data_IF_728270660975
#
_entry.id   IF_728270660975
#
_cell.length_a   1.000
_cell.length_b   1.000
_cell.length_c   1.000
_cell.angle_alpha   90.00
_cell.angle_beta   90.00
_cell.angle_gamma   90.00
#
_symmetry.space_group_name_H-M   'P 1'
#
loop_
_entity.id
_entity.type
_entity.pdbx_description
1 polymer ?
#
# COMPACT_ATOMS: atom_id res chain seq x y z
N UNK A 1 25.22 -20.84 -15.08
CA UNK A 1 24.38 -20.09 -14.33
C UNK A 1 23.25 -20.37 -14.23
N UNK A 2 22.26 -20.80 -13.22
CA UNK A 2 20.81 -20.88 -12.72
C UNK A 2 20.09 -19.19 -13.00
N UNK A 3 19.57 -19.07 -14.33
CA UNK A 3 18.44 -17.75 -14.90
C UNK A 3 17.52 -17.54 -13.79
N UNK A 4 16.40 -16.85 -13.97
CA UNK A 4 15.07 -17.00 -13.30
C UNK A 4 14.44 -18.45 -14.71
N UNK A 5 13.58 -18.46 -13.69
CA UNK A 5 12.41 -19.86 -14.10
C UNK A 5 12.03 -19.06 -16.00
N UNK A 6 12.33 -20.26 -16.54
CA UNK A 6 10.98 -20.05 -17.70
C UNK A 6 9.76 -19.62 -17.33
N UNK A 7 9.07 -18.84 -17.64
CA UNK A 7 8.05 -18.05 -17.57
C UNK A 7 7.97 -17.47 -16.41
N UNK A 8 8.97 -16.38 -16.08
CA UNK A 8 9.05 -15.13 -15.67
C UNK A 8 8.48 -14.19 -16.31
N UNK A 9 7.71 -13.30 -15.45
CA UNK A 9 6.61 -12.20 -15.45
C UNK A 9 7.69 -11.04 -15.36
N UNK A 10 8.71 -10.26 -16.54
CA UNK A 10 8.85 -9.00 -16.69
C UNK A 10 7.99 -7.87 -16.78
N UNK A 11 8.18 -6.98 -16.20
CA UNK A 11 7.30 -6.00 -16.32
C UNK A 11 7.45 -4.83 -15.73
N UNK A 12 6.42 -3.54 -15.51
CA UNK A 12 6.85 -2.34 -14.83
C UNK A 12 5.40 -2.20 -14.03
N UNK A 13 5.17 -1.40 -12.89
CA UNK A 13 4.33 -0.68 -12.29
C UNK A 13 4.14 0.49 -12.11
N UNK A 14 2.79 0.80 -11.86
CA UNK A 14 2.77 2.26 -11.58
C UNK A 14 0.81 2.11 -10.62
N UNK A 15 0.86 3.30 -10.29
CA UNK A 15 -0.28 3.16 -9.21
C UNK A 15 -1.78 4.31 -10.04
N UNK A 16 -2.66 4.02 -10.78
CA UNK A 16 -3.94 4.36 -11.27
C UNK A 16 -3.62 6.20 -11.11
N UNK A 17 -3.66 6.71 -9.83
CA UNK A 17 -3.71 7.95 -9.69
C UNK A 17 -2.24 8.58 -10.39
N UNK A 18 -1.28 7.62 -10.20
CA UNK A 18 0.25 8.08 -11.06
C UNK A 18 -0.01 8.55 -12.66
N UNK A 19 -0.93 7.90 -13.12
CA UNK A 19 -0.83 7.62 -14.46
C UNK A 19 -2.13 8.09 -15.74
N UNK A 20 -3.04 8.10 -14.44
CA UNK A 20 -4.72 7.93 -15.57
C UNK A 20 -5.00 9.01 -15.75
N UNK A 21 -4.76 10.54 -14.38
CA UNK A 21 -5.53 11.37 -15.53
C UNK A 21 -7.01 11.45 -15.11
N UNK A 22 -7.71 11.94 -16.07
CA UNK A 22 -9.15 11.94 -16.40
C UNK A 22 -10.20 12.13 -14.81
N UNK A 23 -9.86 12.69 -13.91
CA UNK A 23 -9.99 12.62 -12.48
C UNK A 23 -11.41 12.97 -12.39
N UNK A 24 -12.04 13.53 -13.00
CA UNK A 24 -14.03 13.82 -13.37
C UNK A 24 -14.20 13.11 -14.06
N UNK A 25 -13.89 12.27 -15.30
CA UNK A 25 -14.58 11.79 -16.08
C UNK A 25 -14.88 10.55 -15.90
N UNK A 26 -16.09 9.93 -16.77
CA UNK A 26 -16.52 8.48 -16.10
C UNK A 26 -17.53 8.68 -15.12
N UNK A 27 -18.16 9.68 -14.74
CA UNK A 27 -18.37 9.63 -13.10
C UNK A 27 -16.98 9.26 -11.80
N UNK A 28 -15.85 9.69 -12.29
CA UNK A 28 -15.19 9.51 -10.65
C UNK A 28 -15.31 10.63 -9.92
N UNK A 29 -15.23 9.79 -8.56
CA UNK A 29 -15.16 10.63 -7.61
C UNK A 29 -13.96 11.47 -6.86
N UNK A 30 -13.74 12.32 -5.89
CA UNK A 30 -12.40 12.93 -4.93
C UNK A 30 -11.76 11.36 -4.65
N UNK A 31 -10.68 11.69 -4.79
CA UNK A 31 -9.75 10.33 -3.66
C UNK A 31 -9.24 11.26 -2.77
N UNK A 32 -8.47 10.61 -2.35
CA UNK A 32 -6.84 11.97 -1.11
C UNK A 32 -6.05 12.09 -2.21
N UNK A 33 -5.50 11.40 -3.07
CA UNK A 33 -4.51 11.94 -4.27
C UNK A 33 -5.03 13.10 -4.66
N UNK A 34 -6.12 13.37 -4.96
CA UNK A 34 -6.93 14.71 -5.77
C UNK A 34 -6.56 15.35 -5.00
N UNK A 35 -6.75 15.77 -3.42
CA UNK A 35 -6.57 16.77 -2.81
C UNK A 35 -5.08 17.20 -2.25
N UNK A 36 -4.14 16.31 -2.48
CA UNK A 36 -2.50 16.74 -2.72
C UNK A 36 -1.89 17.29 -3.69
N UNK A 37 -1.20 18.74 -3.36
CA UNK A 37 -0.50 19.47 -4.41
C UNK A 37 0.38 18.99 -4.71
N UNK A 38 1.23 19.28 -5.67
CA UNK A 38 2.42 19.00 -6.01
C UNK A 38 3.32 19.99 -4.97
N UNK A 39 4.40 18.91 -4.89
CA UNK A 39 5.35 19.92 -4.18
C UNK A 39 6.53 20.43 -4.93
N UNK A 40 7.66 20.87 -4.59
CA UNK A 40 8.66 20.87 -5.55
C UNK A 40 10.03 20.67 -4.76
N UNK A 41 11.35 21.21 -5.10
CA UNK A 41 12.58 21.02 -4.27
C UNK A 41 12.21 22.19 -3.06
N UNK A 42 12.45 22.15 -1.94
CA UNK A 42 12.15 22.37 -0.62
C UNK A 42 10.67 23.00 -0.37
N UNK A 43 10.00 22.44 -1.24
CA UNK A 43 8.34 22.78 -0.84
C UNK A 43 7.63 22.14 -0.91
N UNK A 44 7.21 21.61 0.39
CA UNK A 44 6.38 20.69 0.88
C UNK A 44 5.05 20.54 -0.20
N UNK A 45 4.54 19.01 -0.33
CA UNK A 45 3.10 19.12 -0.93
C UNK A 45 2.07 19.34 0.38
N UNK A 46 1.27 19.75 -0.06
CA UNK A 46 -0.18 20.14 1.66
C UNK A 46 -1.28 19.31 1.20
N UNK A 47 -1.85 18.90 1.72
CA UNK A 47 -3.03 18.46 1.75
C UNK A 47 -4.21 19.13 2.21
N UNK A 48 -5.14 19.26 1.35
CA UNK A 48 -6.07 20.13 1.22
C UNK A 48 -7.39 19.99 1.67
N UNK A 49 -8.02 20.97 2.40
CA UNK A 49 -9.92 20.44 2.31
C UNK A 49 -10.59 20.19 1.24
N UNK A 50 -10.54 19.16 0.30
CA UNK A 50 -11.43 19.38 -1.07
C UNK A 50 -10.06 19.86 -1.92
N UNK A 51 -10.89 20.11 -3.48
CA UNK A 51 -10.09 20.41 -4.37
C UNK A 51 -9.77 22.31 -4.12
N UNK A 52 -9.07 22.71 -4.31
CA UNK A 52 -9.09 24.29 -3.96
C UNK A 52 -8.71 24.90 -5.67
N UNK A 53 -9.25 25.87 -6.07
CA UNK A 53 -9.07 26.25 -7.41
C UNK A 53 -7.97 27.46 -7.38
N UNK A 54 -7.01 27.39 -7.81
CA UNK A 54 -5.41 27.61 -8.41
C UNK A 54 -4.56 27.14 -7.93
N UNK A 55 -4.94 26.10 -6.90
CA UNK A 55 -3.55 24.66 -6.80
C UNK A 55 -3.62 23.93 -7.78
N UNK A 56 -2.40 23.69 -7.81
CA UNK A 56 -1.66 22.40 -8.92
C UNK A 56 -1.73 21.12 -8.09
N UNK A 57 -2.77 19.80 -8.84
CA UNK A 57 -3.40 18.44 -8.24
C UNK A 57 -2.65 18.05 -9.58
N UNK A 58 -0.88 17.60 -9.29
CA UNK A 58 -0.54 16.14 -10.59
C UNK A 58 -1.45 15.33 -10.87
N UNK A 59 -2.02 14.48 -9.84
CA UNK A 59 -2.76 13.37 -10.29
C UNK A 59 -3.92 13.66 -10.77
N UNK A 60 -4.47 14.92 -11.58
CA UNK A 60 -5.46 15.27 -12.06
C UNK A 60 -5.26 15.32 -13.38
N UNK A 61 -4.32 15.66 -13.95
CA UNK A 61 -3.89 15.09 -15.39
C UNK A 61 -3.22 13.86 -15.81
N UNK A 62 -1.77 13.49 -14.84
CA UNK A 62 -1.71 12.95 -14.60
C UNK A 62 -0.28 12.90 -15.84
N UNK A 63 -0.42 11.25 -16.86
CA UNK A 63 0.28 11.42 -18.48
C UNK A 63 -1.31 10.97 -19.06
N UNK A 64 -2.66 11.28 -18.44
CA UNK A 64 -3.35 11.25 -19.46
C UNK A 64 -3.53 9.93 -20.01
N UNK A 65 -3.27 8.85 -19.42
CA UNK A 65 -3.22 6.88 -19.73
C UNK A 65 -4.90 6.62 -19.72
N UNK A 66 -5.70 7.70 -19.16
CA UNK A 66 -7.27 7.01 -18.86
C UNK A 66 -7.32 7.22 -20.92
N UNK A 67 -7.30 7.90 -21.23
CA UNK A 67 -7.42 8.37 -22.80
C UNK A 67 -6.37 7.71 -23.65
N UNK A 68 -4.81 7.59 -22.90
CA UNK A 68 -3.90 6.90 -24.07
C UNK A 68 -3.80 5.56 -24.08
N UNK A 69 -4.07 4.80 -22.66
CA UNK A 69 -3.24 3.64 -22.67
C UNK A 69 -3.61 2.78 -23.46
N UNK A 70 -4.18 2.81 -24.77
CA UNK A 70 -3.88 1.46 -25.94
C UNK A 70 -2.74 2.35 -26.39
N UNK A 71 -2.15 3.17 -26.98
CA UNK A 71 -1.10 3.48 -27.43
C UNK A 71 0.32 3.13 -26.67
N UNK A 72 0.30 3.67 -24.81
CA UNK A 72 0.59 3.06 -23.96
C UNK A 72 1.18 2.10 -24.07
N UNK A 73 -0.16 1.19 -23.66
CA UNK A 73 0.36 -0.37 -23.59
C UNK A 73 0.86 -1.14 -24.82
N UNK A 74 0.39 -0.74 -25.87
CA UNK A 74 1.56 -0.81 -27.20
C UNK A 74 2.96 -0.43 -26.80
N UNK A 75 3.74 0.62 -26.33
CA UNK A 75 4.81 0.60 -26.09
C UNK A 75 5.45 0.03 -25.11
N UNK A 76 4.28 -0.69 -24.25
CA UNK A 76 5.01 -1.55 -23.00
C UNK A 76 5.40 -3.20 -23.36
N UNK A 77 4.39 -3.64 -24.71
CA UNK A 77 4.68 -4.55 -25.25
C UNK A 77 5.92 -3.98 -25.95
N UNK A 78 6.05 -3.47 -27.15
CA UNK A 78 7.37 -3.04 -27.56
C UNK A 78 8.88 -2.76 -26.80
N UNK A 79 8.62 -2.68 -25.76
CA UNK A 79 9.36 -2.73 -24.11
C UNK A 79 10.08 -4.63 -24.01
N UNK A 80 8.86 -5.32 -24.35
CA UNK A 80 8.77 -6.73 -24.02
C UNK A 80 8.17 -7.04 -22.58
N UNK A 81 7.55 -6.01 -21.85
CA UNK A 81 6.60 -6.39 -20.69
C UNK A 81 5.68 -7.41 -20.81
N UNK A 82 6.33 -8.72 -19.76
CA UNK A 82 4.87 -9.40 -19.71
C UNK A 82 3.77 -9.73 -18.89
N UNK A 83 4.08 -8.49 -18.08
CA UNK A 83 2.77 -8.33 -17.09
C UNK A 83 3.03 -6.77 -16.60
N UNK A 84 2.01 -6.01 -16.27
CA UNK A 84 1.84 -4.70 -15.92
C UNK A 84 0.88 -4.59 -14.94
N UNK A 85 1.67 -3.64 -13.81
CA UNK A 85 1.42 -3.50 -12.39
C UNK A 85 0.63 -2.69 -12.63
N UNK A 86 -0.64 -2.58 -11.89
CA UNK A 86 -1.48 -1.01 -11.95
C UNK A 86 -2.44 -1.12 -11.05
N UNK A 87 -3.40 -0.43 -10.17
CA UNK A 87 -4.38 0.25 -9.25
C UNK A 87 -5.50 0.41 -9.91
N UNK A 88 -6.77 -0.40 -9.56
CA UNK A 88 -8.23 0.36 -9.49
C UNK A 88 -8.29 1.31 -8.64
N UNK A 89 -8.51 2.51 -9.36
CA UNK A 89 -9.28 3.52 -8.65
C UNK A 89 -10.42 3.39 -8.02
N UNK A 90 -10.60 3.16 -6.56
CA UNK A 90 -11.96 2.97 -5.90
C UNK A 90 -12.88 3.77 -6.13
N UNK A 91 -12.34 5.14 -6.50
CA UNK A 91 -13.50 6.38 -6.44
C UNK A 91 -14.02 6.29 -8.05
N UNK A 92 -13.50 5.41 -8.95
CA UNK A 92 -14.12 5.35 -10.60
C UNK A 92 -15.11 4.25 -10.19
N UNK A 93 -14.74 3.32 -9.55
CA UNK A 93 -16.20 2.22 -9.58
C UNK A 93 -17.13 2.62 -8.32
N UNK A 94 -16.45 3.05 -6.92
CA UNK A 94 -17.66 3.85 -6.31
C UNK A 94 -16.82 5.28 -5.47
N UNK A 95 -17.65 6.51 -6.05
CA UNK A 95 -17.41 7.53 -6.44
C UNK A 95 -16.97 8.16 -4.76
N UNK A 96 -17.74 7.62 -3.86
CA UNK A 96 -18.10 8.15 -2.56
C UNK A 96 -17.37 6.92 -1.69
N UNK A 97 -17.67 5.85 -2.21
CA UNK A 97 -16.98 4.38 -1.53
C UNK A 97 -17.72 4.04 -0.67
N UNK A 98 -19.54 4.49 -0.18
CA UNK A 98 -20.48 3.74 1.25
C UNK A 98 -21.34 3.66 -0.27
N UNK A 99 -21.66 3.52 -1.51
CA UNK A 99 -22.52 3.69 -2.60
C UNK A 99 -22.84 1.92 -2.49
N UNK A 100 -24.10 1.90 -2.76
CA UNK A 100 -24.52 -0.19 -3.02
C UNK A 100 -24.41 -0.22 -4.27
N UNK A 101 -24.24 0.29 -5.14
CA UNK A 101 -24.35 0.07 -7.05
C UNK A 101 -22.83 0.69 -7.55
N UNK A 102 -22.06 -0.16 -8.03
CA UNK A 102 -21.12 0.79 -8.50
C UNK A 102 -21.23 1.41 -9.58
N UNK A 103 -20.43 2.64 -10.01
CA UNK A 103 -20.36 3.09 -11.29
C UNK A 103 -20.30 1.72 -12.38
N UNK A 104 -20.40 2.13 -13.49
CA UNK A 104 -20.50 0.92 -14.36
C UNK A 104 -19.59 1.58 -15.46
N UNK A 105 -19.32 3.07 -15.62
CA UNK A 105 -17.95 3.79 -16.77
C UNK A 105 -17.29 3.69 -16.01
N UNK A 106 -16.89 3.65 -14.66
CA UNK A 106 -15.71 2.72 -14.41
C UNK A 106 -15.04 1.50 -14.40
N UNK A 107 -15.84 0.82 -14.87
CA UNK A 107 -16.18 -0.76 -14.87
C UNK A 107 -15.95 -0.89 -15.91
N UNK A 108 -16.25 -0.01 -16.62
CA UNK A 108 -16.02 -0.31 -18.41
C UNK A 108 -14.71 0.10 -18.76
N UNK A 109 -14.24 0.91 -18.52
CA UNK A 109 -12.96 1.48 -18.37
C UNK A 109 -11.85 0.25 -17.78
N UNK A 110 -11.42 -0.01 -16.90
CA UNK A 110 -11.32 -1.54 -16.53
C UNK A 110 -11.31 -2.65 -17.17
N UNK A 111 -12.41 -2.61 -17.93
CA UNK A 111 -12.78 -3.82 -18.80
C UNK A 111 -11.92 -3.41 -20.00
N UNK A 112 -12.08 -2.58 -20.63
CA UNK A 112 -11.26 -1.89 -21.86
C UNK A 112 -9.65 -1.81 -21.72
N UNK A 113 -9.07 -1.94 -20.47
CA UNK A 113 -8.12 -1.31 -20.24
C UNK A 113 -7.14 -2.94 -20.10
N UNK A 114 -8.11 -3.77 -19.49
CA UNK A 114 -7.70 -5.27 -19.38
C UNK A 114 -7.60 -6.09 -20.48
N UNK A 115 -8.52 -5.91 -21.40
CA UNK A 115 -8.35 -6.17 -22.42
C UNK A 115 -7.49 -6.17 -23.45
N UNK A 116 -7.15 -4.65 -23.46
CA UNK A 116 -6.10 -3.93 -24.09
C UNK A 116 -4.80 -4.90 -23.81
N UNK A 117 -4.59 -4.83 -22.39
CA UNK A 117 -3.03 -5.69 -21.73
C UNK A 117 -3.62 -7.08 -22.47
N UNK A 118 -4.01 -8.15 -22.05
CA UNK A 118 -4.22 -9.01 -22.60
C UNK A 118 -4.04 -9.32 -24.53
N UNK A 119 -4.73 -8.60 -25.09
CA UNK A 119 -4.10 -8.38 -26.31
C UNK A 119 -3.44 -8.10 -26.91
N UNK A 120 -2.34 -7.93 -26.57
CA UNK A 120 -0.68 -7.44 -26.38
C UNK A 120 0.20 -8.57 -25.38
N UNK A 121 -0.48 -9.65 -25.41
CA UNK A 121 0.29 -10.68 -24.37
C UNK A 121 0.58 -10.33 -23.00
N UNK A 122 0.19 -9.04 -22.04
CA UNK A 122 0.61 -8.74 -20.76
C UNK A 122 -0.46 -9.09 -19.49
N UNK A 123 0.21 -9.52 -18.97
CA UNK A 123 -0.47 -9.90 -17.69
C UNK A 123 -0.95 -8.73 -17.01
N UNK A 124 -1.97 -8.59 -16.61
CA UNK A 124 -2.53 -7.01 -15.62
C UNK A 124 -2.12 -7.96 -14.47
N UNK A 125 -1.33 -7.20 -13.26
CA UNK A 125 -1.38 -7.53 -12.00
C UNK A 125 -1.62 -6.22 -10.80
N UNK A 126 -2.98 -6.51 -10.52
CA UNK A 126 -4.14 -5.27 -10.02
C UNK A 126 -4.23 -5.22 -8.21
N UNK A 127 -3.64 -3.86 -7.74
CA UNK A 127 -4.16 -3.17 -6.56
C UNK A 127 -5.58 -3.10 -6.22
N UNK A 128 -6.12 -3.78 -5.12
CA UNK A 128 -7.22 -2.67 -4.75
C UNK A 128 -7.21 -1.63 -4.70
N UNK A 129 -6.39 -1.35 -3.71
CA UNK A 129 -6.08 0.06 -3.26
C UNK A 129 -5.02 0.24 -3.30
N UNK A 130 -4.33 1.78 -3.68
CA UNK A 130 -2.99 2.46 -3.90
C UNK A 130 -3.15 3.50 -3.54
N UNK A 131 -3.13 4.01 -1.91
CA UNK A 131 -3.02 5.62 -1.74
C UNK A 131 -4.07 6.37 -2.69
N UNK A 132 -5.18 6.24 -3.36
CA UNK A 132 -6.51 6.89 -3.48
C UNK A 132 -7.86 6.14 -2.98
N UNK A 133 -7.87 5.58 -1.46
CA UNK A 133 -9.46 6.08 -1.02
C UNK A 133 -10.48 7.21 -2.03
N UNK A 134 -11.53 6.95 -1.33
CA UNK A 134 -12.73 7.95 -1.70
C UNK A 134 -12.42 8.75 -0.50
N UNK A 135 -12.26 10.25 -0.89
CA UNK A 135 -12.24 11.25 0.01
C UNK A 135 -13.45 11.77 1.05
N UNK A 136 -14.73 11.51 0.56
CA UNK A 136 -15.64 11.29 1.36
C UNK A 136 -15.80 10.48 2.47
N UNK A 137 -15.31 9.12 2.16
CA UNK A 137 -14.87 8.26 3.40
C UNK A 137 -13.90 8.90 4.41
N UNK A 138 -12.89 9.55 3.76
CA UNK A 138 -12.25 10.80 5.24
C UNK A 138 -12.79 11.34 6.33
N UNK A 139 -14.18 12.33 5.08
CA UNK A 139 -14.78 13.48 5.65
C UNK A 139 -15.71 13.03 6.61
N UNK A 140 -16.35 11.83 5.89
CA UNK A 140 -17.60 11.60 6.82
C UNK A 140 -17.51 9.96 7.77
N UNK A 141 -16.23 9.69 7.26
CA UNK A 141 -16.25 8.55 8.50
C UNK A 141 -14.71 8.55 9.10
N UNK A 142 -14.02 9.72 9.11
CA UNK A 142 -12.64 9.87 9.30
C UNK A 142 -11.48 8.72 8.98
N UNK A 143 -12.24 8.45 8.13
CA UNK A 143 -10.66 7.45 7.26
C UNK A 143 -11.11 5.50 8.05
N UNK A 144 -10.08 4.95 7.99
CA UNK A 144 -9.52 4.10 8.44
C UNK A 144 -10.02 4.25 9.88
N UNK A 145 -10.12 4.94 10.76
CA UNK A 145 -10.66 4.83 11.88
C UNK A 145 -11.82 4.30 12.23
N UNK A 146 -12.90 3.84 11.56
CA UNK A 146 -14.32 3.68 11.39
C UNK A 146 -14.42 2.17 10.51
N UNK A 147 -14.85 1.80 10.87
CA UNK A 147 -14.66 0.12 11.64
C UNK A 147 -16.06 -0.34 10.20
N UNK A 148 -16.52 0.67 9.54
CA UNK A 148 -17.59 0.61 8.54
C UNK A 148 -16.82 0.31 7.43
N UNK A 149 -15.65 0.85 7.21
CA UNK A 149 -14.58 1.03 5.72
C UNK A 149 -14.30 -0.50 5.31
N UNK A 150 -14.30 -1.50 6.13
CA UNK A 150 -14.44 -2.68 6.24
C UNK A 150 -15.59 -3.28 5.12
N UNK A 151 -16.22 -3.45 5.26
CA UNK A 151 -17.78 -3.54 4.84
C UNK A 151 -17.34 -2.74 3.19
N UNK A 152 -17.38 -1.55 3.12
CA UNK A 152 -17.21 -0.48 1.88
C UNK A 152 -15.95 -1.40 1.29
N UNK A 153 -14.85 -1.55 1.56
CA UNK A 153 -13.49 -2.13 0.69
C UNK A 153 -13.82 -3.36 0.33
N UNK A 154 -14.95 -4.51 0.96
CA UNK A 154 -15.26 -5.77 0.55
C UNK A 154 -15.99 -5.91 -0.35
N UNK A 155 -16.85 -4.69 -0.04
CA UNK A 155 -17.73 -4.74 -1.52
C UNK A 155 -17.26 -3.90 -2.67
N UNK A 156 -16.29 -3.57 -2.83
CA UNK A 156 -15.42 -2.92 -4.03
C UNK A 156 -14.84 -4.55 -3.92
N UNK A 157 -13.92 -4.79 -3.44
CA UNK A 157 -12.93 -6.01 -3.99
C UNK A 157 -14.02 -7.29 -4.48
N UNK A 158 -15.44 -7.29 -3.68
CA UNK A 158 -16.22 -8.35 -4.34
C UNK A 158 -16.83 -7.56 -5.91
N UNK A 159 -17.12 -6.56 -6.24
CA UNK A 159 -17.17 -5.96 -7.58
C UNK A 159 -16.49 -6.45 -8.39
N UNK A 160 -15.15 -5.74 -7.91
CA UNK A 160 -14.30 -5.95 -9.31
C UNK A 160 -13.88 -7.46 -9.32
N UNK A 161 -13.85 -8.43 -8.64
CA UNK A 161 -13.28 -10.01 -8.73
C UNK A 161 -14.43 -10.61 -9.56
N UNK A 162 -15.70 -10.09 -9.12
CA UNK A 162 -16.58 -10.83 -10.05
C UNK A 162 -16.72 -10.24 -11.51
N UNK A 163 -16.36 -9.18 -11.87
CA UNK A 163 -16.50 -8.47 -13.14
C UNK A 163 -14.82 -8.75 -13.67
N UNK A 164 -14.13 -8.62 -13.03
CA UNK A 164 -12.87 -9.31 -14.15
C UNK A 164 -11.66 -10.51 -13.74
N UNK A 165 -12.29 -11.65 -13.23
CA UNK A 165 -12.18 -12.82 -12.60
C UNK A 165 -11.27 -13.85 -13.67
N UNK A 166 -11.58 -13.40 -15.33
CA UNK A 166 -11.27 -14.20 -16.24
C UNK A 166 -10.19 -13.47 -16.92
N UNK A 167 -9.60 -12.10 -16.95
CA UNK A 167 -8.78 -11.15 -17.08
C UNK A 167 -7.65 -10.72 -16.47
N UNK A 168 -8.29 -11.08 -14.82
CA UNK A 168 -7.32 -11.05 -14.12
C UNK A 168 -6.74 -11.90 -13.06
N UNK A 169 -5.81 -12.15 -13.25
CA UNK A 169 -5.31 -13.36 -12.29
C UNK A 169 -4.71 -13.13 -10.77
N UNK A 170 -3.45 -12.06 -10.86
CA UNK A 170 -3.06 -11.43 -9.48
C UNK A 170 -3.51 -10.28 -8.98
N UNK A 171 -3.77 -10.46 -7.72
CA UNK A 171 -4.19 -9.26 -6.97
C UNK A 171 -3.68 -9.15 -6.11
N UNK A 172 -3.31 -7.91 -5.38
CA UNK A 172 -2.92 -7.58 -4.28
C UNK A 172 -3.66 -6.11 -3.41
N UNK A 173 -4.20 -6.22 -2.27
CA UNK A 173 -5.35 -5.63 -1.38
C UNK A 173 -4.45 -4.26 -1.23
N UNK A 174 -3.62 -3.67 -0.57
CA UNK A 174 -3.34 -2.75 -0.57
C UNK A 174 -1.71 -2.30 -0.30
N UNK A 175 -1.19 -1.25 -0.91
CA UNK A 175 -0.20 -1.23 -1.16
C UNK A 175 0.46 -0.37 0.08
N UNK A 176 1.84 -1.27 -0.03
CA UNK A 176 2.69 -0.57 0.87
C UNK A 176 1.87 0.05 2.44
N UNK A 177 1.20 -0.87 2.80
CA UNK A 177 0.41 -0.55 3.78
C UNK A 177 1.08 -0.52 5.52
N UNK A 178 2.65 -1.05 5.18
CA UNK A 178 3.21 -0.77 6.59
C UNK A 178 3.51 0.43 6.53
N UNK A 179 3.72 1.44 5.48
CA UNK A 179 4.25 2.92 5.47
C UNK A 179 3.09 3.79 6.49
N UNK A 180 1.99 3.08 7.21
CA UNK A 180 1.15 3.47 8.18
C UNK A 180 2.21 3.94 9.22
N UNK A 181 3.18 2.88 10.00
CA UNK A 181 4.16 2.87 11.21
C UNK A 181 5.06 4.43 11.11
N UNK A 182 5.10 5.50 9.98
CA UNK A 182 5.45 6.80 10.00
C UNK A 182 4.22 7.29 9.98
N UNK A 183 3.43 7.07 11.61
CA UNK A 183 2.66 7.75 12.15
C UNK A 183 2.56 9.17 12.19
N UNK A 184 4.13 9.28 13.19
CA UNK A 184 4.85 10.85 13.29
C UNK A 184 4.79 11.89 12.43
N UNK A 185 4.21 11.64 11.03
CA UNK A 185 3.89 12.64 9.93
C UNK A 185 2.30 12.69 9.79
N UNK A 186 2.17 13.67 9.02
CA UNK A 186 1.02 13.55 7.99
C UNK A 186 0.56 13.06 6.78
N UNK A 187 1.29 12.89 5.77
CA UNK A 187 1.51 12.64 4.52
C UNK A 187 1.14 10.95 4.32
N UNK A 188 1.68 9.86 5.03
CA UNK A 188 1.69 8.38 5.17
C UNK A 188 0.24 7.97 5.72
N UNK A 189 0.13 8.14 7.02
CA UNK A 189 -1.32 7.73 7.48
C UNK A 189 -2.64 8.49 7.02
N UNK A 190 -2.33 9.88 5.59
CA UNK A 190 -3.23 10.25 4.82
C UNK A 190 -3.59 9.43 3.50
N UNK A 191 -2.66 9.63 3.24
CA UNK A 191 -2.57 8.06 1.89
C UNK A 191 -2.71 7.32 2.26
N UNK A 192 -2.77 6.85 3.10
CA UNK A 192 -2.78 4.76 3.38
C UNK A 192 -3.98 5.24 4.28
N UNK A 193 -4.33 5.39 5.01
CA UNK A 193 -5.70 5.27 5.61
C UNK A 193 -6.63 6.48 6.10
N UNK A 194 -6.32 7.85 4.89
CA UNK A 194 -7.04 8.74 5.46
C UNK A 194 -7.41 9.21 6.59
N UNK A 195 -6.15 9.27 7.25
CA UNK A 195 -6.05 9.52 8.82
C UNK A 195 -5.72 10.77 8.86
N UNK A 196 -6.27 11.67 9.36
CA UNK A 196 -6.23 13.00 9.91
C UNK A 196 -6.41 13.00 11.58
N UNK A 197 -5.32 13.65 12.43
CA UNK A 197 -4.93 13.44 13.89
C UNK A 197 -5.26 15.31 14.10
N UNK A 198 -6.22 14.95 15.09
CA UNK A 198 -5.87 16.27 16.27
C UNK A 198 -4.78 16.67 16.75
N UNK A 199 -5.34 17.93 16.98
CA UNK A 199 -3.47 18.76 17.76
C UNK A 199 -3.51 17.65 19.12
N UNK A 200 -2.68 17.36 19.37
CA UNK A 200 -2.03 16.67 20.61
C UNK A 200 -2.99 15.49 20.88
N UNK A 201 -3.47 14.75 19.93
CA UNK A 201 -3.89 12.98 19.94
C UNK A 201 -2.89 12.26 19.83
N UNK A 202 -2.61 11.00 20.67
CA UNK A 202 -2.08 10.02 20.54
C UNK A 202 -1.91 9.07 19.31
N UNK A 203 -1.09 9.63 18.38
CA UNK A 203 -1.16 9.17 16.72
C UNK A 203 -1.05 7.17 16.87
N UNK A 204 -0.10 6.69 17.61
CA UNK A 204 0.42 5.59 17.65
C UNK A 204 -1.33 4.38 18.33
N UNK A 205 -1.93 4.44 19.06
CA UNK A 205 -3.17 3.28 18.90
C UNK A 205 -3.89 3.73 17.75
N UNK A 206 -3.82 5.27 17.39
CA UNK A 206 -5.26 5.34 16.10
C UNK A 206 -4.50 4.44 14.77
N UNK A 207 -3.02 4.55 14.86
CA UNK A 207 -2.65 4.30 13.81
C UNK A 207 -2.62 2.22 13.83
N UNK A 208 -2.59 2.16 14.65
CA UNK A 208 -2.61 0.38 14.94
C UNK A 208 -4.38 0.12 14.75
N UNK A 209 -5.25 1.19 15.35
CA UNK A 209 -6.48 0.84 15.55
C UNK A 209 -6.50 0.91 13.33
N UNK A 210 -6.42 1.65 12.82
CA UNK A 210 -7.10 1.85 11.58
C UNK A 210 -5.96 0.79 10.42
N UNK A 211 -4.88 0.37 10.85
CA UNK A 211 -4.46 -1.02 10.11
C UNK A 211 -4.46 -2.16 10.64
N UNK A 212 -5.34 -2.23 11.81
CA UNK A 212 -5.87 -3.59 12.02
C UNK A 212 -7.41 -3.99 11.17
N UNK A 213 -8.22 -2.80 10.88
CA UNK A 213 -9.39 -2.63 10.33
C UNK A 213 -8.78 -2.85 8.88
N UNK A 214 -8.11 -2.37 8.01
CA UNK A 214 -7.30 -2.78 6.85
C UNK A 214 -6.78 -3.81 6.30
N UNK A 215 -5.93 -4.86 7.71
CA UNK A 215 -5.86 -5.73 7.66
C UNK A 215 -7.09 -6.96 7.50
N UNK A 216 -7.79 -6.47 8.27
CA UNK A 216 -9.32 -7.46 8.37
C UNK A 216 -10.12 -7.07 6.98
N UNK A 217 -10.09 -5.93 6.63
CA UNK A 217 -10.51 -5.82 5.39
C UNK A 217 -9.60 -6.84 4.34
N UNK A 218 -8.68 -6.57 4.24
CA UNK A 218 -7.64 -7.62 3.47
C UNK A 218 -8.01 -8.80 3.37
N UNK A 219 -8.27 -9.33 4.75
CA UNK A 219 -8.12 -10.60 4.73
C UNK A 219 -9.77 -11.22 4.11
N UNK A 220 -10.63 -10.57 4.52
CA UNK A 220 -12.47 -10.62 4.18
C UNK A 220 -12.11 -10.66 2.85
N UNK A 221 -11.61 -9.72 1.69
CA UNK A 221 -11.45 -9.82 0.40
C UNK A 221 -10.74 -10.87 -0.18
N UNK A 222 -9.26 -11.39 0.46
CA UNK A 222 -9.17 -12.39 0.03
C UNK A 222 -10.03 -13.70 0.27
N UNK A 223 -10.76 -14.09 1.05
CA UNK A 223 -11.70 -14.82 1.11
C UNK A 223 -13.19 -14.90 0.34
N UNK A 224 -13.24 -13.41 0.04
CA UNK A 224 -14.28 -13.35 -0.88
C UNK A 224 -13.86 -13.87 -2.60
N UNK A 225 -12.32 -13.30 -2.94
CA UNK A 225 -11.71 -13.42 -4.46
C UNK A 225 -11.97 -14.65 -4.58
N UNK A 226 -11.58 -15.53 -3.62
CA UNK A 226 -11.39 -17.46 -3.54
C UNK A 226 -12.77 -17.77 -3.55
N UNK A 227 -14.02 -17.29 -2.63
CA UNK A 227 -15.16 -18.51 -2.89
C UNK A 227 -15.64 -17.32 -4.46
N UNK A 228 -15.17 -16.61 -5.18
CA UNK A 228 -15.74 -16.06 -6.24
C UNK A 228 -14.52 -17.22 -7.35
N UNK A 229 -13.39 -16.94 -7.27
CA UNK A 229 -13.14 -17.99 -7.90
C UNK A 229 -11.63 -18.33 -7.42
N UNK A 230 -11.60 -19.80 -6.99
CA UNK A 230 -10.41 -19.94 -6.57
C UNK A 230 -8.68 -20.19 -7.36
N UNK A 231 -8.74 -19.85 -8.40
CA UNK A 231 -7.59 -19.55 -9.11
C UNK A 231 -7.37 -18.12 -9.23
N UNK A 232 -8.03 -16.95 -8.70
CA UNK A 232 -7.26 -15.87 -8.02
C UNK A 232 -5.80 -16.05 -7.48
N UNK A 233 -5.13 -15.62 -7.14
CA UNK A 233 -3.97 -15.10 -6.60
C UNK A 233 -4.27 -13.84 -5.78
N UNK A 234 -4.05 -13.85 -4.70
CA UNK A 234 -4.23 -12.53 -3.97
C UNK A 234 -3.56 -12.46 -2.75
N UNK A 235 -2.82 -11.08 -3.12
CA UNK A 235 -1.21 -11.01 -2.30
C UNK A 235 -1.39 -9.69 -1.74
N UNK A 236 -0.50 -9.49 -0.61
CA UNK A 236 -0.25 -8.49 0.09
C UNK A 236 0.56 -7.61 -0.78
N UNK A 237 1.09 -6.54 -0.14
CA UNK A 237 1.97 -5.52 -0.69
C UNK A 237 2.89 -4.93 -0.10
N UNK A 238 3.99 -4.73 0.71
CA UNK A 238 5.08 -3.99 1.35
C UNK A 238 6.04 -3.09 0.88
N UNK A 239 6.56 -2.33 1.93
CA UNK A 239 7.65 -1.35 1.53
C UNK A 239 8.56 -2.03 1.70
N UNK A 240 9.42 -2.84 1.69
CA UNK A 240 10.75 -3.30 2.14
C UNK A 240 11.69 -2.51 1.64
N UNK A 241 12.41 -1.83 3.12
CA UNK A 241 13.59 -0.93 3.32
C UNK A 241 14.21 -1.77 4.68
N UNK A 242 15.46 -2.57 4.12
CA UNK A 242 16.13 -3.04 5.85
C UNK A 242 16.41 -1.92 6.12
N UNK A 243 16.73 -2.68 7.28
CA UNK A 243 16.95 -1.51 8.38
C UNK A 243 17.80 -1.96 9.42
N UNK A 244 19.53 -1.62 9.07
CA UNK A 244 21.03 -2.51 9.14
C UNK A 244 21.11 -1.94 10.94
N UNK A 245 21.93 -2.61 11.38
CA UNK A 245 22.36 -1.70 12.49
C UNK A 245 23.78 -1.09 12.10
N UNK A 246 23.96 0.51 12.52
CA UNK A 246 25.10 1.03 12.09
C UNK A 246 26.43 0.62 12.53
N UNK A 247 26.48 -0.34 13.59
CA UNK A 247 27.72 -0.91 14.41
C UNK A 247 27.60 -2.64 14.77
N UNK A 248 28.44 -3.28 14.95
CA UNK A 248 28.07 -4.21 15.91
C UNK A 248 27.73 -4.44 17.01
N UNK A 249 27.47 -3.59 17.81
CA UNK A 249 27.19 -3.39 19.48
C UNK A 249 26.16 -3.89 19.49
N UNK A 250 25.90 -4.62 20.77
CA UNK A 250 24.49 -5.49 20.99
C UNK A 250 23.15 -4.64 21.13
N UNK A 251 23.57 -2.87 21.22
CA UNK A 251 22.40 -2.36 21.40
C UNK A 251 22.12 -1.86 19.65
N UNK A 252 22.76 -1.39 18.97
CA UNK A 252 22.49 -1.41 17.37
C UNK A 252 21.96 -2.14 17.05
N UNK A 253 22.25 -3.31 17.33
CA UNK A 253 21.57 -4.74 16.57
C UNK A 253 20.73 -4.99 17.22
N UNK A 254 20.30 -4.72 18.33
CA UNK A 254 18.66 -4.85 18.73
C UNK A 254 18.16 -3.47 18.57
N UNK A 255 18.67 -2.59 18.24
CA UNK A 255 17.64 -1.64 17.81
C UNK A 255 17.40 -1.63 16.45
N UNK A 256 17.92 -2.44 15.54
CA UNK A 256 17.78 -2.53 14.00
C UNK A 256 16.71 -4.08 14.21
N UNK A 257 16.92 -4.90 14.81
CA UNK A 257 15.86 -5.97 15.12
C UNK A 257 14.64 -5.22 15.54
N UNK A 258 14.56 -4.21 16.15
CA UNK A 258 13.06 -3.61 17.01
C UNK A 258 12.57 -3.19 15.90
N UNK A 259 13.14 -2.19 15.11
CA UNK A 259 12.76 -1.39 13.89
C UNK A 259 12.36 -1.88 12.51
N UNK A 260 13.27 -3.10 12.40
CA UNK A 260 12.29 -4.32 11.65
C UNK A 260 10.92 -5.18 12.26
N UNK A 261 10.78 -5.39 13.25
CA UNK A 261 9.91 -5.89 13.84
C UNK A 261 8.72 -4.73 13.67
N UNK A 262 8.67 -3.37 14.19
CA UNK A 262 7.85 -2.41 14.41
C UNK A 262 7.24 -2.12 13.11
N UNK A 263 8.02 -2.27 11.36
CA UNK A 263 8.17 -1.99 10.15
C UNK A 263 7.07 -2.96 9.42
N UNK A 264 7.43 -4.30 10.28
CA UNK A 264 7.25 -5.56 9.04
C UNK A 264 5.91 -6.20 10.01
N UNK A 265 5.21 -6.29 11.03
CA UNK A 265 4.36 -7.37 11.66
C UNK A 265 3.63 -7.33 10.45
N UNK A 266 3.13 -6.33 9.68
CA UNK A 266 1.83 -6.12 8.95
C UNK A 266 2.29 -7.50 8.14
N UNK A 267 3.20 -7.86 7.88
CA UNK A 267 3.57 -9.39 6.94
C UNK A 267 2.77 -10.50 7.61
N UNK A 268 2.88 -10.57 9.01
CA UNK A 268 2.60 -11.99 9.85
C UNK A 268 1.44 -12.10 9.82
N UNK A 269 0.95 -11.00 9.87
CA UNK A 269 -0.76 -10.79 10.05
C UNK A 269 -0.99 -11.41 8.62
N UNK A 270 -0.70 -10.76 7.37
CA UNK A 270 -1.14 -11.21 6.21
C UNK A 270 -1.06 -12.75 5.91
N UNK A 271 -0.09 -13.09 6.23
CA UNK A 271 0.47 -14.30 6.03
C UNK A 271 0.21 -15.49 6.96
N UNK A 272 0.32 -15.47 7.99
CA UNK A 272 0.41 -16.09 9.27
C UNK A 272 -1.60 -16.25 9.72
N UNK A 273 -2.00 -15.32 9.57
CA UNK A 273 -3.52 -14.62 10.31
C UNK A 273 -3.25 -14.53 11.40
N UNK A 274 -2.23 -13.87 12.35
CA UNK A 274 -2.26 -13.36 13.56
C UNK A 274 -1.09 -12.80 13.93
N UNK A 275 -1.59 -11.77 14.41
CA UNK A 275 -0.26 -10.68 15.24
C UNK A 275 0.70 -11.68 15.80
N UNK A 276 2.00 -11.10 15.77
CA UNK A 276 2.92 -11.63 16.25
C UNK A 276 3.08 -10.88 17.89
N UNK A 277 3.92 -12.31 18.70
CA UNK A 277 3.44 -11.94 20.17
C UNK A 277 4.55 -10.94 20.43
N UNK A 278 5.80 -10.53 19.99
CA UNK A 278 5.95 -9.06 20.42
C UNK A 278 5.57 -8.20 20.00
N UNK A 279 4.45 -7.93 19.05
CA UNK A 279 3.72 -6.85 19.25
C UNK A 279 2.25 -6.61 20.07
N UNK A 280 1.87 -7.81 20.43
CA UNK A 280 1.06 -8.05 21.51
C UNK A 280 2.04 -7.49 22.88
N UNK A 281 2.78 -8.02 23.26
CA UNK A 281 3.62 -7.37 24.06
C UNK A 281 3.93 -6.13 24.12
N UNK A 282 4.34 -5.28 23.35
CA UNK A 282 4.33 -4.05 22.60
C UNK A 282 2.78 -3.50 22.95
N UNK A 283 1.64 -3.89 22.84
CA UNK A 283 0.30 -3.28 23.19
C UNK A 283 0.01 -3.08 24.42
N UNK A 284 0.29 -4.44 25.17
CA UNK A 284 0.53 -4.27 26.91
C UNK A 284 0.89 -3.26 27.71
N UNK A 285 2.30 -3.49 27.30
CA UNK A 285 3.56 -2.26 27.56
C UNK A 285 2.86 -0.60 27.85
N UNK A 286 1.98 -0.63 26.14
CA UNK A 286 2.07 0.89 25.91
C UNK A 286 0.19 1.15 26.44
N UNK A 287 -0.07 -0.08 27.39
CA UNK A 287 -1.60 0.54 27.40
C UNK A 287 -2.78 0.02 26.52
N UNK A 288 -2.40 -0.39 24.92
CA UNK A 288 -3.45 -0.13 23.85
C UNK A 288 -4.57 -0.89 23.81
N UNK A 289 -5.74 -0.19 23.75
CA UNK A 289 -7.02 -1.37 23.63
C UNK A 289 -7.47 -0.73 22.66
N UNK A 290 -6.98 -1.69 21.44
CA UNK A 290 -7.80 -2.03 20.51
C UNK A 290 -8.86 -2.76 20.05
N UNK A 291 -10.08 -2.34 19.36
CA UNK A 291 -11.24 -2.83 19.31
C UNK A 291 -10.94 -3.92 18.26
N UNK A 292 -10.38 -5.29 18.70
CA UNK A 292 -10.08 -6.43 18.16
C UNK A 292 -11.36 -8.03 18.29
N UNK A 293 -11.69 -8.05 17.46
CA UNK A 293 -12.75 -8.93 17.85
C UNK A 293 -12.58 -9.99 17.57
N UNK A 294 -13.11 -11.18 17.92
CA UNK A 294 -12.87 -12.78 17.37
C UNK A 294 -13.47 -13.12 16.34
N UNK A 295 -14.27 -12.81 15.85
CA UNK A 295 -14.88 -12.29 14.43
C UNK A 295 -13.09 -12.45 13.34
N UNK A 296 -12.96 -10.98 13.96
CA UNK A 296 -12.05 -10.19 13.10
C UNK A 296 -10.47 -11.43 13.05
N UNK A 297 -10.62 -12.44 14.33
CA UNK A 297 -9.41 -12.96 14.53
C UNK A 297 -9.82 -14.35 13.60
N UNK A 298 -10.66 -14.76 13.29
CA UNK A 298 -11.38 -15.79 12.55
C UNK A 298 -11.03 -15.68 11.13
N UNK A 299 -11.41 -13.98 10.99
CA UNK A 299 -11.37 -13.47 9.42
C UNK A 299 -9.87 -13.54 9.18
N UNK A 300 -9.06 -13.34 9.57
CA UNK A 300 -7.72 -13.26 9.64
C UNK A 300 -6.87 -14.36 9.26
N UNK A 301 -7.16 -15.28 10.14
CA UNK A 301 -6.60 -16.71 9.91
C UNK A 301 -7.14 -17.42 8.38
N UNK A 302 -8.37 -16.47 8.29
CA UNK A 302 -8.84 -17.67 6.92
C UNK A 302 -9.06 -16.67 5.71
N UNK A 303 -8.11 -15.49 5.82
CA UNK A 303 -7.75 -15.05 4.79
C UNK A 303 -6.40 -14.51 4.69
N UNK A 304 -5.53 -15.26 4.67
CA UNK A 304 -3.90 -15.57 4.55
C UNK A 304 -3.60 -15.29 3.51
N UNK A 305 -3.06 -14.44 2.93
CA UNK A 305 -2.61 -14.18 0.96
C UNK A 305 -1.56 -15.43 0.26
N UNK A 306 -1.88 -14.90 -0.71
CA UNK A 306 -1.19 -16.32 -1.21
C UNK A 306 0.16 -16.25 -1.97
N UNK A 307 0.95 -14.99 -1.64
CA UNK A 307 1.92 -14.46 -2.22
C UNK A 307 2.20 -13.02 -1.68
N UNK A 308 3.34 -12.56 -1.42
CA UNK A 308 4.27 -11.19 -1.11
C UNK A 308 4.14 -10.43 -2.02
N UNK A 309 3.78 -9.56 -2.38
CA UNK A 309 4.63 -8.14 -3.26
C UNK A 309 5.62 -6.98 -2.43
N UNK A 310 6.29 -6.89 -2.57
CA UNK A 310 7.07 -5.69 -1.90
C UNK A 310 7.44 -4.04 -3.11
N UNK A 311 8.00 -3.40 -2.79
CA UNK A 311 8.62 -2.54 -3.07
C UNK A 311 10.15 -2.51 -2.35
N UNK A 312 11.27 -1.94 -3.49
CA UNK A 312 12.29 -2.28 -3.21
C UNK A 312 13.39 -1.09 -3.65
N UNK A 313 13.39 0.12 -3.09
CA UNK A 313 14.13 1.33 -3.34
C UNK A 313 15.29 1.91 -3.01
N UNK A 314 15.28 0.97 -1.65
CA UNK A 314 16.71 1.63 -0.74
C UNK A 314 16.29 0.35 0.63
N UNK A 315 18.05 0.87 1.10
CA UNK A 315 17.92 0.62 2.61
C UNK A 315 18.65 1.98 3.71
N UNK A 316 17.99 1.57 5.13
CA UNK A 316 18.80 2.39 6.01
C UNK A 316 19.20 1.80 7.12
N UNK A 317 20.16 2.69 7.72
CA UNK A 317 20.58 2.28 9.05
C UNK A 317 20.27 2.70 10.21
N UNK A 318 20.11 1.91 11.67
CA UNK A 318 20.24 2.71 12.57
C UNK A 318 20.84 2.26 14.05
N UNK A 319 20.90 3.37 14.54
CA UNK A 319 21.81 3.36 16.06
C UNK A 319 21.04 3.51 17.00
N UNK A 320 21.45 3.12 18.20
CA UNK A 320 20.53 3.18 19.16
C UNK A 320 21.38 4.41 19.87
N UNK A 321 20.62 4.93 20.65
CA UNK A 321 21.02 6.29 21.35
C UNK A 321 20.01 6.52 22.96
N UNK A 322 21.04 7.07 23.83
CA UNK A 322 20.77 7.35 24.81
C UNK A 322 18.92 7.82 25.12
N UNK A 323 18.62 8.45 24.19
CA UNK A 323 17.16 9.36 23.39
C UNK A 323 16.56 8.50 23.25
N UNK A 324 16.42 7.31 22.58
CA UNK A 324 15.69 6.24 21.59
C UNK A 324 16.53 5.35 22.24
N UNK A 325 16.17 4.48 23.07
CA UNK A 325 16.46 3.25 23.64
C UNK A 325 15.76 2.37 22.86
N UNK A 326 16.28 1.06 22.48
CA UNK A 326 16.62 0.04 21.73
C UNK A 326 14.61 -0.37 21.71
N UNK A 327 13.86 -0.79 23.18
CA UNK A 327 13.07 -0.74 23.87
C UNK A 327 11.55 0.15 23.21
N UNK A 328 11.87 1.26 22.96
CA UNK A 328 10.62 2.05 22.55
C UNK A 328 11.23 2.78 21.19
N UNK A 329 11.37 2.11 19.78
CA UNK A 329 11.99 2.56 18.76
C UNK A 329 11.03 3.68 17.54
N UNK A 330 11.88 5.07 17.83
CA UNK A 330 11.14 5.92 16.91
C UNK A 330 11.78 6.29 15.90
N UNK A 331 11.68 5.82 14.58
CA UNK A 331 12.33 5.83 13.39
C UNK A 331 12.75 7.47 12.91
N UNK A 332 11.85 8.33 13.62
CA UNK A 332 12.52 9.34 13.35
C UNK A 332 13.43 10.38 14.30
N UNK A 333 14.36 9.43 15.03
CA UNK A 333 14.91 9.94 16.10
C UNK A 333 16.36 8.86 15.90
N UNK A 334 15.92 7.21 15.48
CA UNK A 334 17.32 6.42 14.99
C UNK A 334 17.54 6.24 13.73
N UNK A 335 17.01 6.27 12.58
CA UNK A 335 17.43 6.27 11.38
C UNK A 335 18.85 7.25 11.28
N UNK A 336 19.84 6.23 10.60
CA UNK A 336 21.16 7.14 10.28
C UNK A 336 21.90 7.15 8.69
N UNK A 337 22.61 7.74 8.49
CA UNK A 337 23.47 6.87 6.86
C UNK A 337 23.78 5.83 7.00
N UNK A 338 24.27 5.43 6.60
CA UNK A 338 25.20 3.71 6.44
C UNK A 338 25.95 4.41 5.15
N UNK A 339 27.49 4.67 6.37
CA UNK A 339 28.92 5.38 5.55
C UNK A 339 29.45 3.83 4.40
N UNK A 340 28.30 2.89 4.01
CA UNK A 340 29.24 1.78 3.46
C UNK A 340 28.33 2.14 1.89
N UNK A 341 27.62 2.98 2.08
CA UNK A 341 26.01 2.71 0.38
C UNK A 341 26.68 4.49 0.14
N UNK A 342 26.56 4.37 -1.19
CA UNK A 342 26.11 6.07 -1.76
C UNK A 342 24.59 6.56 -1.64
N UNK A 343 24.23 7.31 -2.06
CA UNK A 343 23.39 8.51 -2.00
C UNK A 343 22.94 8.53 -3.34
N UNK A 344 21.74 8.91 -3.57
CA UNK A 344 21.04 9.89 -5.16
C UNK A 344 21.06 11.01 -4.60
N UNK A 345 20.76 11.51 -5.28
CA UNK A 345 20.36 13.32 -5.36
C UNK A 345 19.37 13.54 -4.10
N UNK A 346 18.37 12.70 -4.23
CA UNK A 346 17.30 12.50 -3.44
C UNK A 346 17.75 12.22 -1.63
N UNK A 347 18.90 11.62 -1.72
CA UNK A 347 19.07 11.12 -0.22
C UNK A 347 19.15 9.54 0.03
N UNK A 348 18.74 8.89 -0.71
CA UNK A 348 18.26 7.29 -0.84
C UNK A 348 19.24 6.66 -1.28
N UNK A 349 19.53 5.50 0.24
CA UNK A 349 20.67 4.69 -0.09
C UNK A 349 20.45 3.87 -1.37
N UNK A 350 21.73 3.93 -2.43
CA UNK A 350 21.96 3.26 -3.41
C UNK A 350 22.36 1.84 -2.63
N UNK A 351 21.46 0.43 -2.65
CA UNK A 351 21.94 -0.76 -2.31
C UNK A 351 21.55 -2.20 -2.88
N UNK A 352 22.36 -2.39 -4.24
CA UNK A 352 21.35 -3.28 -4.87
C UNK A 352 21.41 -4.81 -3.94
N UNK A 353 22.58 -4.69 -3.21
CA UNK A 353 22.46 -6.20 -2.29
C UNK A 353 21.65 -6.36 -0.98
N UNK A 354 21.01 -5.23 -0.84
CA UNK A 354 19.95 -5.24 0.31
C UNK A 354 18.28 -5.56 -0.71
N UNK A 355 18.32 -5.71 -1.76
CA UNK A 355 17.14 -6.50 -2.62
C UNK A 355 17.35 -7.74 -2.30
N UNK A 356 18.49 -8.21 -2.65
CA UNK A 356 19.19 -10.11 -2.21
C UNK A 356 18.74 -10.39 -0.75
N UNK A 357 19.26 -9.28 0.08
CA UNK A 357 18.80 -9.62 1.76
C UNK A 357 17.29 -9.90 1.75
N UNK A 358 16.78 -8.62 0.96
CA UNK A 358 15.34 -8.62 1.34
C UNK A 358 14.63 -9.99 0.92
N UNK A 359 15.05 -10.89 0.22
CA UNK A 359 14.46 -12.15 -0.75
C UNK A 359 14.51 -13.05 0.40
N UNK A 360 15.94 -12.98 0.97
CA UNK A 360 15.97 -14.07 1.52
C UNK A 360 15.46 -13.91 2.74
N UNK A 361 15.37 -12.50 3.34
CA UNK A 361 15.08 -12.24 4.55
C UNK A 361 13.20 -12.54 4.40
N UNK A 362 12.73 -12.38 3.10
CA UNK A 362 10.93 -12.60 3.11
C UNK A 362 10.74 -14.57 3.20
N UNK A 363 11.78 -14.92 2.31
CA UNK A 363 12.03 -16.83 2.39
C UNK A 363 12.00 -17.50 3.40
N UNK A 364 12.22 -16.92 4.97
CA UNK A 364 12.62 -17.38 5.88
C UNK A 364 11.51 -17.65 6.86
#
# INVERSE_FOLDING_TARGET
>A
MSGFKAGFLWGGAVAAHQLEGGWKEGGKGVSVADVMTAGAHGVPREITNGVLEGKNYPNHEAIDFYHRYKEDIKLFAEMGFKCFRTSIAWTRIFPKGDELEPNEAGLKFYDDLFDECLKHGIEPVITLSHFEMPFHLVTEYGGWRNRKLIDFFVRFAKVVFERYQHKVKYWMTFNEINNQANFHEDFAPFTNSGLKYAPGEDREPVMFQAAHYELVASALAVKAGREINPSLQIGCMIAMCPIYPLTCAPDDMMMAMNAMHRRYWFTDVHVRGKYPQHLLNYFERRGFALDITEEDKVALTQGCVDYIGFSYYMSFATKATADNPQLDYDESKSLVSNPYVQKSDWGWQIDPVGLRYSLNWFWD
#
